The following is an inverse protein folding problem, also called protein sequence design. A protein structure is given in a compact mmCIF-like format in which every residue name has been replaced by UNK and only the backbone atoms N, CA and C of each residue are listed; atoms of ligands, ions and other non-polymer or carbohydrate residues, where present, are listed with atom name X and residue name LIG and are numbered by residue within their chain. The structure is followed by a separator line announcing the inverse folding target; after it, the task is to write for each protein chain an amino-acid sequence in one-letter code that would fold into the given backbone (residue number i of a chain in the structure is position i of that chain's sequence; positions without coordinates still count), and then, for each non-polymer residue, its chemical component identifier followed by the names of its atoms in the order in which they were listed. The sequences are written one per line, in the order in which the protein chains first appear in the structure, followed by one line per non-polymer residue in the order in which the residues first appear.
data_IF_930665145809
#
_entry.id   IF_930665145809
#
_cell.length_a   1.000
_cell.length_b   1.000
_cell.length_c   1.000
_cell.angle_alpha   90.00
_cell.angle_beta   90.00
_cell.angle_gamma   90.00
#
_symmetry.space_group_name_H-M   'P 1'
#
loop_
_entity.id
_entity.type
_entity.pdbx_description
1 polymer ?
#
# COMPACT_ATOMS: atom_id res chain seq x y z
N UNK A 1 -8.45 -2.33 8.45
CA UNK A 1 -7.32 -1.71 7.47
C UNK A 1 -6.30 -1.74 7.29
N UNK A 2 -5.70 -2.32 8.66
CA UNK A 2 -4.24 -2.37 8.61
C UNK A 2 -3.72 -3.97 8.20
N UNK A 3 -4.85 -4.67 9.29
CA UNK A 3 -4.56 -6.52 8.82
C UNK A 3 -4.99 -6.81 7.11
N UNK A 4 -5.52 -5.96 6.74
CA UNK A 4 -6.05 -6.87 5.03
C UNK A 4 -4.92 -6.21 4.44
N UNK A 5 -4.25 -4.61 5.06
CA UNK A 5 -3.09 -3.97 4.50
C UNK A 5 -1.76 -4.82 4.11
N UNK A 6 -1.78 -6.00 5.40
CA UNK A 6 -0.40 -6.74 5.94
C UNK A 6 -0.33 -7.79 4.72
N UNK A 7 -1.51 -7.98 4.43
CA UNK A 7 -2.00 -9.64 3.39
C UNK A 7 -1.41 -9.05 2.76
N UNK A 8 -1.80 -7.98 1.85
CA UNK A 8 -1.73 -7.69 0.52
C UNK A 8 -0.45 -7.32 0.53
N UNK A 9 0.40 -6.53 1.23
CA UNK A 9 1.66 -6.04 0.86
C UNK A 9 2.65 -7.25 0.75
N UNK A 10 2.33 -7.76 2.28
CA UNK A 10 3.35 -9.13 2.08
C UNK A 10 3.21 -10.20 0.76
N UNK A 11 1.80 -10.39 0.48
CA UNK A 11 1.81 -11.23 -1.02
C UNK A 11 2.66 -10.40 -2.12
N UNK A 12 2.07 -9.28 -2.10
CA UNK A 12 2.61 -8.79 -3.35
C UNK A 12 4.23 -8.26 -3.58
N UNK A 13 5.24 -8.29 -2.05
CA UNK A 13 6.35 -8.10 -2.06
C UNK A 13 7.26 -9.05 -1.53
N UNK A 14 6.49 -10.38 -1.38
CA UNK A 14 7.29 -11.13 -0.60
C UNK A 14 7.63 -11.39 0.99
N UNK A 15 7.32 -9.88 1.61
CA UNK A 15 7.88 -9.84 3.14
C UNK A 15 6.82 -10.47 3.97
N UNK A 16 7.74 -10.02 5.25
CA UNK A 16 6.58 -10.80 6.37
C UNK A 16 5.74 -9.53 6.83
N UNK A 17 4.90 -10.05 7.39
CA UNK A 17 3.58 -9.55 7.56
C UNK A 17 3.90 -8.45 8.75
N UNK A 18 4.32 -9.22 9.66
CA UNK A 18 5.03 -7.95 10.69
C UNK A 18 6.04 -7.21 10.57
N UNK A 19 6.46 -6.86 9.30
CA UNK A 19 7.69 -5.77 8.87
C UNK A 19 6.54 -4.61 7.87
N UNK A 20 5.27 -4.81 7.76
CA UNK A 20 4.32 -3.98 7.48
C UNK A 20 3.88 -3.36 8.85
N UNK A 21 4.32 -2.45 8.65
CA UNK A 21 3.49 -1.05 9.48
C UNK A 21 3.22 0.07 9.29
N UNK A 22 2.47 1.49 9.92
CA UNK A 22 2.30 2.57 9.28
C UNK A 22 3.11 2.97 8.73
N UNK A 23 4.86 2.81 9.50
CA UNK A 23 5.85 3.93 9.22
C UNK A 23 6.63 3.22 8.45
N UNK A 24 6.37 2.02 8.07
CA UNK A 24 7.08 1.15 6.96
C UNK A 24 7.37 2.39 5.47
N UNK A 25 8.50 2.15 5.29
CA UNK A 25 8.55 2.46 3.72
C UNK A 25 8.73 1.67 2.93
N UNK A 26 7.94 2.00 1.75
CA UNK A 26 8.07 0.76 0.56
C UNK A 26 9.48 0.71 0.42
N UNK A 27 10.05 1.37 0.07
CA UNK A 27 11.53 1.73 -1.01
C UNK A 27 12.11 1.35 0.14
N UNK A 28 12.63 1.94 1.39
CA UNK A 28 13.64 1.69 2.51
C UNK A 28 12.97 0.56 3.25
N UNK A 29 11.86 -0.06 3.85
CA UNK A 29 11.98 -0.94 4.90
C UNK A 29 11.44 -1.47 4.12
N UNK A 30 10.66 -2.23 3.31
CA UNK A 30 10.12 -3.10 2.14
C UNK A 30 10.84 -3.46 1.10
N UNK A 31 11.94 -2.55 0.40
CA UNK A 31 12.67 -2.88 -0.71
C UNK A 31 11.53 -3.06 -1.98
N UNK A 32 10.70 -2.21 -1.83
CA UNK A 32 9.85 -2.24 -3.24
C UNK A 32 10.55 -1.20 -4.00
N UNK A 33 10.76 -1.80 -5.42
CA UNK A 33 10.95 -0.87 -6.85
C UNK A 33 9.55 0.10 -6.92
N UNK A 34 9.69 0.59 -7.86
CA UNK A 34 8.82 1.26 -8.22
C UNK A 34 7.62 0.41 -9.28
N UNK A 35 8.55 -0.77 -9.94
CA UNK A 35 7.47 -1.64 -10.66
C UNK A 35 6.74 -2.36 -9.17
N UNK A 36 7.77 -3.09 -8.51
CA UNK A 36 6.90 -3.78 -6.90
C UNK A 36 5.30 -2.93 -6.55
N UNK A 37 5.66 -1.38 -6.40
CA UNK A 37 4.72 -0.48 -6.13
C UNK A 37 3.76 -0.29 -7.18
N UNK A 38 3.66 -0.16 -8.30
CA UNK A 38 3.14 -0.18 -9.81
C UNK A 38 2.04 -1.13 -8.69
N UNK A 39 2.39 -2.51 -8.82
CA UNK A 39 1.64 -4.02 -9.06
C UNK A 39 0.96 -3.45 -7.32
N UNK A 40 1.75 -3.57 -6.57
CA UNK A 40 0.88 -3.11 -5.11
C UNK A 40 -0.06 -2.16 -4.53
N UNK A 41 0.05 -1.32 -5.37
CA UNK A 41 -1.30 -0.30 -5.53
C UNK A 41 -2.56 -1.04 -6.95
N UNK A 42 -2.12 -1.51 -8.19
CA UNK A 42 -3.28 -1.83 -8.48
C UNK A 42 -3.60 -3.08 -7.94
N UNK A 43 -3.27 -4.21 -7.11
CA UNK A 43 -4.05 -4.81 -6.22
C UNK A 43 -4.86 -4.35 -5.11
N UNK A 44 -3.96 -3.21 -4.32
CA UNK A 44 -5.17 -2.34 -3.83
C UNK A 44 -6.32 -2.15 -4.43
N UNK A 45 -6.23 -1.50 -5.43
CA UNK A 45 -7.38 -0.88 -6.24
C UNK A 45 -8.50 -1.89 -6.63
N UNK A 46 -8.37 -2.95 -6.91
CA UNK A 46 -8.77 -3.66 -6.86
C UNK A 46 -9.47 -4.80 -5.64
N UNK A 47 -8.80 -4.65 -4.50
CA UNK A 47 -9.53 -4.93 -3.70
C UNK A 47 -10.35 -4.31 -2.45
N UNK A 48 -10.49 -2.84 -2.41
CA UNK A 48 -11.01 -1.71 -2.44
C UNK A 48 -11.46 -0.64 -3.17
N UNK A 49 -11.65 -1.36 -4.10
CA UNK A 49 -12.71 -0.76 -5.28
C UNK A 49 -12.50 0.65 -5.66
N UNK A 50 -11.75 1.24 -5.51
CA UNK A 50 -10.86 2.50 -5.65
C UNK A 50 -9.85 2.72 -6.81
N UNK A 51 -9.43 3.69 -7.44
CA UNK A 51 -8.69 4.34 -7.94
C UNK A 51 -7.31 5.88 -7.53
N UNK A 52 -6.40 5.36 -7.62
CA UNK A 52 -5.24 6.10 -7.69
C UNK A 52 -4.62 6.57 -9.06
N UNK A 53 -4.63 8.33 -8.74
CA UNK A 53 -4.05 8.97 -9.62
C UNK A 53 -2.58 8.87 -9.91
N UNK A 54 -1.83 9.26 -11.17
CA UNK A 54 -0.82 9.09 -10.78
C UNK A 54 0.00 9.95 -10.06
N UNK A 55 -0.47 11.19 -9.88
CA UNK A 55 0.18 12.55 -8.86
C UNK A 55 0.07 11.66 -7.78
N UNK A 56 -1.28 11.20 -6.87
CA UNK A 56 -1.48 10.05 -6.26
C UNK A 56 -0.22 9.22 -5.57
N UNK A 57 0.12 8.44 -6.55
CA UNK A 57 1.41 7.71 -6.93
C UNK A 57 2.65 7.90 -5.93
N UNK A 58 2.96 9.40 -6.19
CA UNK A 58 4.71 9.62 -5.86
C UNK A 58 4.22 10.20 -4.53
N UNK A 59 3.29 10.31 -3.68
CA UNK A 59 3.22 10.33 -2.66
C UNK A 59 3.03 9.11 -1.48
N UNK A 60 2.58 8.06 -2.38
CA UNK A 60 2.58 6.62 -1.70
C UNK A 60 4.04 5.86 -0.92
N UNK A 61 4.79 6.93 -0.11
CA UNK A 61 5.90 6.38 0.39
C UNK A 61 5.74 5.35 1.49
N UNK A 62 5.01 5.76 2.58
CA UNK A 62 5.02 4.81 3.13
C UNK A 62 3.27 3.88 3.60
N UNK A 63 3.20 2.90 3.99
CA UNK A 63 2.13 2.69 4.48
C UNK A 63 0.76 3.23 4.92
N UNK A 64 1.36 3.93 5.82
CA UNK A 64 0.04 5.14 6.80
C UNK A 64 -0.29 6.16 5.46
N UNK A 65 0.33 6.47 4.53
CA UNK A 65 -0.48 7.43 3.22
C UNK A 65 -1.31 6.50 2.80
N UNK A 66 -0.81 5.39 2.17
CA UNK A 66 -1.86 4.81 1.44
C UNK A 66 -3.69 4.71 2.40
N UNK A 67 -2.95 4.16 3.65
CA UNK A 67 -4.09 3.80 4.41
C UNK A 67 -5.42 5.49 4.61
N UNK A 68 -4.14 6.20 4.43
CA UNK A 68 -4.92 7.79 4.78
C UNK A 68 -5.34 8.12 3.18
N UNK A 69 -4.86 7.75 1.92
CA UNK A 69 -6.00 7.99 1.14
C UNK A 69 -7.06 7.34 0.72
N UNK A 70 -7.05 6.15 1.11
CA UNK A 70 -8.34 4.99 1.32
C UNK A 70 -9.58 5.35 1.99
N UNK A 71 -9.06 5.79 3.25
CA UNK A 71 -9.51 6.58 3.97
C UNK A 71 -10.50 8.00 3.56
N UNK A 72 -9.64 8.85 2.62
CA UNK A 72 -10.19 10.13 2.01
C UNK A 72 -11.20 9.50 0.75
N UNK A 73 -11.01 7.86 0.07
CA UNK A 73 -11.67 7.87 -0.80
C UNK A 73 -12.86 7.15 -0.49
N UNK A 74 -12.89 6.77 1.19
CA UNK A 74 -14.63 6.27 1.72
C UNK A 74 -14.42 5.62 1.96
N UNK A 75 -12.97 4.07 2.27
CA UNK A 75 -12.49 3.08 2.19
C UNK A 75 -13.13 2.62 4.13
N UNK A 76 -13.80 2.38 4.70
CA UNK A 76 -13.95 1.99 5.70
C UNK A 76 -13.08 1.18 6.44
N UNK A 77 -12.22 0.75 7.66
CA UNK A 77 -11.90 -0.18 8.43
C UNK A 77 -12.41 -1.80 8.44
#
# INVERSE_FOLDING_TARGET
MLEKMKEIISEQLGCRPEEVSPDASFKDDLGADSLDLFELITAMETEYDVEFEAEELEELTTVGKVMDFLREKGVED
#
